data_IF_962571949499
#
_entry.id   IF_962571949499
#
_cell.length_a   1.000
_cell.length_b   1.000
_cell.length_c   1.000
_cell.angle_alpha   90.00
_cell.angle_beta   90.00
_cell.angle_gamma   90.00
#
_symmetry.space_group_name_H-M   'P 1'
#
loop_
_entity.id
_entity.type
_entity.pdbx_description
1 polymer ?
#
# COMPACT_ATOMS: atom_id res chain seq x y z
N UNK A 1 9.43 34.40 20.82
CA UNK A 1 7.85 34.48 19.40
C UNK A 1 8.03 33.52 18.86
N UNK A 2 8.33 32.47 19.47
CA UNK A 2 8.46 30.83 18.55
C UNK A 2 7.07 30.64 17.32
N UNK A 3 6.43 31.23 16.46
CA UNK A 3 5.85 30.26 15.38
C UNK A 3 6.72 29.69 14.80
N UNK A 4 6.63 28.73 15.25
CA UNK A 4 7.07 27.29 14.97
C UNK A 4 6.50 27.50 13.26
N UNK A 5 7.02 27.67 12.37
CA UNK A 5 6.90 27.28 10.95
C UNK A 5 5.70 26.18 10.55
N UNK A 6 4.37 26.97 10.55
CA UNK A 6 3.60 25.47 9.80
C UNK A 6 3.84 25.02 8.55
N UNK A 7 4.87 24.38 7.89
CA UNK A 7 4.89 24.48 6.61
C UNK A 7 3.85 23.52 6.18
N UNK A 8 3.00 24.14 5.05
CA UNK A 8 2.06 23.22 4.73
C UNK A 8 2.15 22.22 4.09
N UNK A 9 1.73 21.21 3.50
CA UNK A 9 1.70 19.89 2.84
C UNK A 9 0.70 19.94 1.73
N UNK A 10 1.12 19.56 0.65
CA UNK A 10 -0.07 19.72 -0.27
C UNK A 10 -0.57 18.39 -0.63
N UNK A 11 -1.73 17.70 -0.10
CA UNK A 11 -2.38 16.59 -0.34
C UNK A 11 -3.15 16.38 -2.11
N UNK A 12 -3.42 15.91 -2.56
CA UNK A 12 -4.53 15.09 -3.80
C UNK A 12 -4.76 13.87 -3.65
N UNK A 13 -5.88 13.30 -3.92
CA UNK A 13 -6.95 12.53 -3.53
C UNK A 13 -7.49 12.52 -4.87
N UNK A 14 -6.71 11.49 -5.80
CA UNK A 14 -7.97 11.36 -7.22
C UNK A 14 -8.81 10.58 -7.06
N UNK A 15 -10.53 10.69 -7.27
CA UNK A 15 -11.18 9.82 -7.09
C UNK A 15 -12.12 10.69 -5.26
N UNK A 16 -11.94 11.48 -4.71
CA UNK A 16 -12.36 12.73 -4.07
C UNK A 16 -12.69 13.95 -4.52
N UNK A 17 -14.15 13.68 -4.48
CA UNK A 17 -14.86 14.91 -4.69
C UNK A 17 -15.27 15.63 -3.46
N UNK A 18 -14.94 17.15 -3.39
CA UNK A 18 -15.34 17.56 -2.35
C UNK A 18 -16.54 17.96 -2.15
N UNK A 19 -17.41 18.35 -3.33
CA UNK A 19 -18.05 19.14 -3.60
C UNK A 19 -19.59 18.94 -2.67
N UNK A 20 -19.92 18.13 -2.08
CA UNK A 20 -20.88 17.91 -1.03
C UNK A 20 -20.92 16.56 -0.57
N UNK A 21 -19.95 17.32 0.62
CA UNK A 21 -19.53 15.51 1.48
C UNK A 21 -18.79 14.46 1.31
N UNK A 22 -17.53 14.46 1.66
CA UNK A 22 -16.76 13.34 1.26
C UNK A 22 -16.97 12.41 0.05
N UNK A 23 -17.47 12.66 -1.30
CA UNK A 23 -17.80 12.34 -1.92
C UNK A 23 -16.78 11.06 -2.78
N UNK A 24 -16.86 9.65 -2.86
CA UNK A 24 -15.43 8.90 -3.75
C UNK A 24 -16.02 8.37 -4.53
N UNK A 25 -15.46 8.26 -5.53
CA UNK A 25 -15.40 7.46 -7.05
C UNK A 25 -13.79 6.61 -7.42
N UNK A 26 -13.94 5.73 -8.00
CA UNK A 26 -12.57 4.61 -8.15
C UNK A 26 -12.06 5.76 -9.14
N UNK A 27 -10.64 6.03 -8.82
CA UNK A 27 -9.86 6.64 -10.21
C UNK A 27 -10.00 5.99 -11.15
N UNK A 28 -9.41 4.94 -11.23
CA UNK A 28 -9.61 4.16 -12.28
C UNK A 28 -9.30 2.12 -11.76
N UNK A 29 -10.30 1.44 -12.62
CA UNK A 29 -9.58 0.46 -12.60
C UNK A 29 -8.75 -0.73 -13.12
N UNK A 30 -7.57 0.38 -13.75
CA UNK A 30 -6.46 0.01 -14.60
C UNK A 30 -5.43 0.22 -13.69
N UNK A 31 -4.30 -0.27 -13.62
CA UNK A 31 -3.18 0.01 -12.82
C UNK A 31 -2.21 0.53 -13.49
N UNK A 32 -1.96 0.36 -14.99
CA UNK A 32 -1.37 1.30 -16.05
C UNK A 32 -1.78 3.06 -15.85
N UNK A 33 -3.22 2.73 -15.88
CA UNK A 33 -3.96 4.24 -15.78
C UNK A 33 -3.12 5.21 -14.99
N UNK A 34 -3.76 4.49 -13.51
CA UNK A 34 -3.38 4.83 -12.71
C UNK A 34 -1.67 5.27 -12.07
N UNK A 35 -0.65 4.42 -12.85
CA UNK A 35 0.51 4.66 -12.85
C UNK A 35 0.55 6.21 -13.46
N UNK A 36 0.12 5.98 -14.74
CA UNK A 36 0.30 7.22 -15.49
C UNK A 36 -0.48 8.48 -14.67
N UNK A 37 -1.52 8.26 -14.40
CA UNK A 37 -2.39 9.59 -13.71
C UNK A 37 -0.91 9.93 -11.99
N UNK A 38 -0.25 8.99 -11.81
CA UNK A 38 0.53 9.10 -10.80
C UNK A 38 2.01 9.80 -10.72
N UNK A 39 2.20 9.86 -11.74
CA UNK A 39 3.23 10.22 -12.47
C UNK A 39 3.15 12.10 -12.92
N UNK A 40 1.91 11.94 -13.82
CA UNK A 40 1.23 13.15 -14.45
C UNK A 40 1.65 14.20 -12.61
N UNK A 41 0.64 13.87 -12.28
CA UNK A 41 0.37 14.49 -10.99
C UNK A 41 1.45 15.07 -9.83
N UNK A 42 2.82 14.03 -9.91
CA UNK A 42 4.10 14.54 -9.80
C UNK A 42 4.91 15.28 -10.40
N UNK A 43 4.83 15.44 -12.02
CA UNK A 43 5.59 15.85 -12.64
C UNK A 43 4.64 17.23 -12.80
N UNK A 44 3.46 17.29 -12.49
CA UNK A 44 2.35 18.59 -12.85
C UNK A 44 3.27 19.37 -11.42
N UNK A 45 3.07 19.43 -10.47
CA UNK A 45 3.25 20.09 -8.72
C UNK A 45 4.32 19.89 -8.61
N UNK A 46 5.46 20.93 -8.29
CA UNK A 46 6.67 21.14 -7.91
C UNK A 46 7.12 21.02 -6.40
N UNK A 47 6.66 20.49 -6.11
CA UNK A 47 6.63 19.76 -5.18
C UNK A 47 7.19 18.43 -4.44
N UNK A 48 8.27 18.34 -3.42
CA UNK A 48 8.74 17.06 -3.42
C UNK A 48 7.73 15.52 -2.58
N UNK A 49 7.87 14.85 -4.07
CA UNK A 49 6.99 13.82 -3.49
C UNK A 49 7.71 13.17 -2.05
N UNK A 50 6.46 12.80 -1.09
CA UNK A 50 6.43 12.08 0.15
C UNK A 50 5.79 10.63 -0.21
N UNK A 51 4.49 10.89 0.29
CA UNK A 51 3.80 9.59 0.25
C UNK A 51 2.71 9.39 -0.77
N UNK A 52 2.48 7.89 -0.71
CA UNK A 52 1.19 7.54 -1.67
C UNK A 52 0.40 6.63 -1.20
N UNK A 53 -0.95 7.00 -1.20
CA UNK A 53 -1.90 5.94 -0.67
C UNK A 53 -2.85 5.66 -1.43
N UNK A 54 -2.59 4.07 -1.59
CA UNK A 54 -3.44 2.98 -2.41
C UNK A 54 -4.67 2.71 -2.21
N UNK A 55 -5.88 3.11 -2.77
CA UNK A 55 -7.00 2.64 -2.18
C UNK A 55 -7.85 1.26 -2.92
N UNK A 56 -8.56 0.28 -2.29
CA UNK A 56 -9.11 -0.41 -3.17
C UNK A 56 -10.61 -0.97 -2.74
N UNK A 57 -11.18 -1.24 -3.71
CA UNK A 57 -12.63 -1.88 -3.01
C UNK A 57 -12.72 -3.10 -2.46
N UNK A 58 -13.05 -3.06 -1.22
CA UNK A 58 -13.59 -4.87 -0.88
C UNK A 58 -14.95 -4.85 -1.70
N UNK A 59 -14.69 -6.61 -1.60
CA UNK A 59 -15.79 -6.77 -2.11
C UNK A 59 -17.13 -7.38 -1.03
N UNK A 60 -18.18 -6.78 -1.32
CA UNK A 60 -19.44 -7.17 0.35
C UNK A 60 -19.00 -8.27 1.03
N UNK A 61 -18.64 -9.63 0.31
CA UNK A 61 -18.49 -11.03 1.00
C UNK A 61 -16.98 -10.75 1.80
N UNK A 62 -16.02 -10.10 1.32
CA UNK A 62 -14.93 -9.50 2.54
C UNK A 62 -14.80 -8.82 3.37
N UNK A 63 -16.04 -8.21 3.71
CA UNK A 63 -16.22 -7.03 4.46
C UNK A 63 -16.49 -8.15 5.94
N UNK A 64 -16.21 -7.55 7.19
CA UNK A 64 -15.94 -8.30 8.36
C UNK A 64 -15.49 -9.55 8.34
N UNK A 65 -14.36 -9.91 7.40
CA UNK A 65 -13.86 -11.08 7.50
C UNK A 65 -12.30 -11.24 6.29
N UNK A 66 -11.78 -9.57 7.29
CA UNK A 66 -10.49 -9.50 6.88
C UNK A 66 -9.69 -10.10 8.19
N UNK A 67 -8.01 -10.32 7.81
CA UNK A 67 -7.28 -11.10 7.89
C UNK A 67 -5.87 -10.35 8.30
N UNK A 68 -5.30 -10.41 9.92
CA UNK A 68 -4.03 -9.42 10.00
C UNK A 68 -2.98 -10.08 8.96
N UNK A 69 -2.26 -9.60 7.76
CA UNK A 69 -1.22 -10.03 7.87
C UNK A 69 0.10 -10.69 8.39
N UNK A 70 0.96 -11.50 7.55
CA UNK A 70 1.84 -12.37 8.23
C UNK A 70 2.90 -10.99 8.25
N UNK A 71 3.65 -11.27 9.35
CA UNK A 71 5.23 -9.87 9.13
C UNK A 71 5.88 -10.37 7.76
N UNK A 72 6.08 -12.03 7.17
CA UNK A 72 6.73 -12.18 6.35
C UNK A 72 6.41 -11.60 5.24
N UNK A 73 4.76 -10.94 4.88
CA UNK A 73 4.32 -10.32 3.83
C UNK A 73 4.20 -9.06 3.84
N UNK A 74 4.57 -8.30 4.77
CA UNK A 74 4.71 -7.22 5.11
C UNK A 74 5.75 -6.37 5.17
N UNK A 75 7.05 -7.25 5.20
CA UNK A 75 8.41 -7.45 5.09
C UNK A 75 8.57 -6.99 3.21
N UNK A 76 7.87 -7.93 2.79
CA UNK A 76 8.01 -8.30 1.11
C UNK A 76 7.05 -6.71 0.62
N UNK A 77 6.27 -6.02 1.08
CA UNK A 77 5.42 -5.09 1.01
C UNK A 77 6.33 -3.76 1.18
N UNK A 78 6.82 -3.83 2.76
CA UNK A 78 8.08 -2.55 2.73
C UNK A 78 9.11 -2.79 1.89
N UNK A 79 9.33 -3.81 1.13
CA UNK A 79 10.29 -3.61 0.14
C UNK A 79 9.99 -3.32 -0.93
N UNK A 80 9.02 -3.59 -1.43
CA UNK A 80 8.37 -3.11 -2.59
C UNK A 80 7.79 -1.36 -2.80
N UNK A 81 7.41 -1.12 -1.94
CA UNK A 81 6.97 0.32 -1.64
C UNK A 81 7.57 0.96 -0.33
N UNK A 82 8.34 0.23 0.46
CA UNK A 82 8.29 1.18 2.08
C UNK A 82 10.16 2.33 1.77
N UNK A 83 10.48 2.45 0.45
CA UNK A 83 11.13 3.02 0.54
C UNK A 83 13.15 2.68 0.92
N UNK A 84 12.64 1.27 0.22
CA UNK A 84 14.32 0.81 0.92
C UNK A 84 15.28 2.05 0.42
N UNK A 85 16.39 2.18 1.10
CA UNK A 85 17.63 3.31 1.04
C UNK A 85 18.92 2.51 1.25
N UNK A 86 20.02 3.29 0.63
CA UNK A 86 21.09 2.55 1.06
C UNK A 86 21.62 4.25 2.23
N UNK A 87 21.70 3.29 3.64
CA UNK A 87 22.45 4.36 4.53
C UNK A 87 24.22 4.93 4.17
N UNK A 88 24.22 6.01 4.59
CA UNK A 88 25.90 6.41 4.37
C UNK A 88 27.01 5.51 4.74
N UNK A 89 26.40 4.73 5.90
CA UNK A 89 27.24 3.47 6.09
C UNK A 89 26.76 2.15 5.17
N UNK A 90 26.42 2.45 3.69
CA UNK A 90 26.25 1.30 2.84
C UNK A 90 25.63 0.35 3.05
N UNK A 91 24.79 0.64 4.27
CA UNK A 91 23.69 -0.49 4.55
C UNK A 91 22.47 -0.29 4.29
N UNK A 92 21.63 -1.28 3.97
CA UNK A 92 20.23 -0.83 3.21
C UNK A 92 19.49 -0.64 4.41
N UNK A 93 18.15 0.54 4.87
CA UNK A 93 17.24 0.20 5.79
C UNK A 93 16.11 0.77 4.88
N UNK A 94 14.76 0.48 5.81
CA UNK A 94 12.86 1.32 5.35
C UNK A 94 13.32 2.44 5.48
N UNK A 95 13.42 3.22 4.61
CA UNK A 95 12.95 4.95 5.47
C UNK A 95 11.31 5.05 5.83
N UNK A 96 10.49 4.25 5.42
CA UNK A 96 9.15 4.92 5.69
C UNK A 96 9.24 4.15 7.51
N UNK A 97 9.76 3.19 7.92
CA UNK A 97 9.44 2.48 9.56
C UNK A 97 10.58 3.74 9.67
N UNK A 98 11.98 3.39 9.29
CA UNK A 98 13.19 3.80 10.34
C UNK A 98 13.05 5.52 10.83
N UNK A 99 12.08 5.93 9.83
CA UNK A 99 11.81 7.61 10.28
C UNK A 99 10.50 8.19 11.39
N UNK A 100 10.26 6.83 11.89
CA UNK A 100 8.72 6.78 12.06
C UNK A 100 7.62 7.67 11.21
N UNK A 101 8.08 7.70 10.17
CA UNK A 101 7.18 8.17 8.97
C UNK A 101 5.53 7.39 8.91
N UNK A 102 5.76 6.69 9.47
CA UNK A 102 4.35 5.59 9.65
C UNK A 102 3.51 4.83 11.17
N UNK A 103 4.43 5.61 11.52
CA UNK A 103 4.22 5.18 13.29
C UNK A 103 3.41 6.59 13.92
N UNK A 104 2.47 6.48 14.65
CA UNK A 104 1.42 7.30 14.86
C UNK A 104 1.29 6.99 16.72
N UNK A 105 1.05 8.02 17.13
CA UNK A 105 1.45 7.80 19.06
C UNK A 105 -0.50 8.84 19.44
N UNK A 106 -1.62 8.77 18.77
CA UNK A 106 -2.46 9.27 19.49
C UNK A 106 -3.46 9.22 20.35
N UNK A 107 -3.37 7.74 20.14
CA UNK A 107 -4.31 6.89 20.82
C UNK A 107 -3.62 5.74 21.52
N UNK A 108 -2.38 5.88 21.41
CA UNK A 108 -1.40 4.81 21.84
C UNK A 108 -0.41 4.91 20.42
N UNK A 109 0.85 3.61 20.29
CA UNK A 109 1.64 3.39 19.65
C UNK A 109 0.55 2.66 18.55
N UNK A 110 0.50 3.08 17.46
CA UNK A 110 0.71 2.26 15.91
C UNK A 110 1.10 2.64 14.99
N UNK A 111 0.97 2.11 13.71
CA UNK A 111 1.35 1.88 12.64
C UNK A 111 0.12 1.91 11.49
N UNK A 112 0.30 3.21 10.57
CA UNK A 112 -0.31 3.45 10.05
C UNK A 112 0.54 2.72 8.64
N UNK A 113 -0.10 1.67 8.55
CA UNK A 113 0.40 0.48 7.27
C UNK A 113 -0.84 0.45 6.39
N UNK A 114 -1.64 -0.17 6.87
CA UNK A 114 -2.84 -0.54 6.04
C UNK A 114 -4.81 0.07 7.14
N UNK A 115 -5.54 0.17 6.47
CA UNK A 115 -6.56 0.58 7.30
C UNK A 115 -8.12 0.41 6.13
N UNK A 116 -8.88 -0.20 6.93
CA UNK A 116 -10.11 -0.38 6.55
C UNK A 116 -11.04 1.24 6.26
N UNK A 117 -11.67 1.55 5.64
CA UNK A 117 -12.70 3.20 5.92
C UNK A 117 -13.77 2.56 5.01
N UNK A 118 -14.84 3.39 5.41
CA UNK A 118 -16.02 3.41 4.60
C UNK A 118 -16.23 4.93 3.86
N UNK A 119 -17.07 4.76 2.51
CA UNK A 119 -16.56 5.89 1.80
C UNK A 119 -18.58 5.73 1.39
N UNK A 120 -19.03 6.95 1.56
CA UNK A 120 -20.14 7.48 0.68
C UNK A 120 -19.82 7.83 -0.62
N UNK A 121 -20.83 6.97 -1.64
CA UNK A 121 -20.88 7.02 -3.69
C UNK A 121 -22.27 7.58 -3.16
N UNK A 122 -22.65 8.54 -4.24
CA UNK A 122 -23.59 8.95 -5.52
C UNK A 122 -23.55 7.99 -6.35
N UNK A 123 -24.59 6.90 -6.97
CA UNK A 123 -24.82 6.59 -8.44
C UNK A 123 -25.88 7.60 -8.88
N UNK A 124 -25.80 8.72 -9.43
CA UNK A 124 -26.79 9.24 -10.43
C UNK A 124 -27.26 8.26 -11.71
N UNK A 125 -28.33 8.34 -11.41
CA UNK A 125 -29.17 7.71 -12.79
C UNK A 125 -28.29 8.71 -13.74
N UNK A 126 -28.47 7.91 -15.05
CA UNK A 126 -28.26 8.43 -16.11
C UNK A 126 -29.34 9.96 -16.49
N UNK A 127 -29.20 11.03 -16.77
CA UNK A 127 -29.46 12.37 -16.85
C UNK A 127 -30.84 12.41 -17.25
N UNK A 128 -31.68 11.50 -17.03
CA UNK A 128 -33.26 11.53 -17.44
C UNK A 128 -34.43 10.95 -16.25
N UNK A 129 -33.87 11.08 -14.55
CA UNK A 129 -34.79 10.45 -14.03
C UNK A 129 -34.95 10.96 -12.58
N UNK A 130 -36.05 11.96 -12.32
CA UNK A 130 -36.55 11.80 -10.72
C UNK A 130 -36.46 11.56 -9.82
N UNK A 131 -35.31 10.92 -9.64
CA UNK A 131 -34.88 9.66 -8.02
C UNK A 131 -33.94 10.24 -7.38
N UNK A 132 -34.09 10.79 -6.11
CA UNK A 132 -33.09 10.67 -5.58
C UNK A 132 -31.93 9.97 -5.58
N UNK A 133 -30.46 10.28 -5.63
CA UNK A 133 -29.92 9.28 -5.98
C UNK A 133 -29.02 8.15 -4.98
N UNK A 134 -29.46 7.01 -5.14
CA UNK A 134 -28.87 6.26 -4.13
C UNK A 134 -27.43 6.20 -3.44
N UNK A 135 -27.73 6.48 -2.51
CA UNK A 135 -26.20 6.45 -1.46
C UNK A 135 -25.73 4.82 -1.03
N UNK A 136 -24.94 4.81 -1.77
CA UNK A 136 -24.36 3.17 -1.62
C UNK A 136 -23.52 3.31 -0.71
N UNK A 137 -22.79 2.70 0.41
CA UNK A 137 -21.67 2.40 0.86
C UNK A 137 -20.76 1.69 0.49
N UNK A 138 -19.61 2.36 0.09
CA UNK A 138 -18.77 1.18 -0.20
C UNK A 138 -17.74 1.26 0.92
N UNK A 139 -16.74 -0.09 0.61
CA UNK A 139 -15.92 -0.23 1.98
C UNK A 139 -13.75 -0.37 1.33
N UNK A 140 -13.11 0.08 1.62
CA UNK A 140 -12.36 0.28 1.02
C UNK A 140 -11.13 -0.21 1.89
N UNK A 141 -9.99 -0.98 1.31
CA UNK A 141 -8.61 -0.66 2.06
C UNK A 141 -7.90 0.05 1.47
N UNK A 142 -6.63 0.71 2.28
CA UNK A 142 -6.25 2.17 1.97
C UNK A 142 -4.39 1.35 2.67
N UNK A 143 -3.42 1.32 1.51
CA UNK A 143 -2.80 1.37 1.92
C UNK A 143 -1.53 2.58 2.05
N UNK A 144 -1.25 3.00 3.24
CA UNK A 144 -0.53 4.20 3.62
C UNK A 144 1.16 4.20 3.84
N UNK A 145 1.73 2.66 3.55
CA UNK A 145 3.31 2.73 3.96
C UNK A 145 3.90 3.06 2.70
N UNK A 146 3.18 3.88 0.88
CA UNK A 146 4.20 3.49 0.23
C UNK A 146 4.60 4.84 0.10
N UNK A 147 6.50 4.72 -0.09
CA UNK A 147 6.95 6.08 -0.47
C UNK A 147 6.57 6.40 -1.91
N UNK A 148 6.25 7.77 -2.33
CA UNK A 148 5.87 8.80 -3.38
C UNK A 148 7.29 9.02 -3.83
N UNK A 149 7.80 8.68 -4.96
CA UNK A 149 9.08 8.59 -5.63
C UNK A 149 8.43 8.77 -7.26
N UNK A 150 9.14 9.59 -8.14
CA UNK A 150 9.08 10.36 -9.01
C UNK A 150 9.42 9.45 -10.08
N UNK A 151 10.17 8.43 -10.34
CA UNK A 151 10.57 7.36 -11.26
C UNK A 151 10.47 6.42 -11.05
N UNK A 152 9.42 5.75 -10.02
CA UNK A 152 9.45 4.19 -9.61
C UNK A 152 8.18 3.87 -10.62
N UNK A 153 8.21 3.29 -10.94
CA UNK A 153 7.02 2.25 -11.56
C UNK A 153 6.33 1.24 -10.39
N UNK A 154 4.97 1.98 -10.55
CA UNK A 154 3.96 1.71 -9.57
C UNK A 154 2.81 0.53 -10.06
N UNK A 155 3.20 -0.15 -10.93
CA UNK A 155 2.02 -0.44 -11.65
C UNK A 155 2.32 -2.28 -10.99
N UNK A 156 3.29 -2.84 -11.04
CA UNK A 156 3.32 -3.91 -10.44
C UNK A 156 3.29 -3.79 -8.75
N UNK A 157 3.44 -2.84 -8.23
CA UNK A 157 3.39 -2.89 -6.68
C UNK A 157 1.44 -2.95 -6.86
N UNK A 158 0.99 -1.48 -7.20
CA UNK A 158 -0.59 -1.77 -7.80
C UNK A 158 -1.28 -3.23 -7.87
N UNK A 159 -0.54 -3.59 -8.82
CA UNK A 159 -1.34 -5.68 -9.03
C UNK A 159 -1.20 -6.13 -8.21
N UNK A 160 0.16 -6.29 -6.96
CA UNK A 160 0.38 -6.71 -6.03
C UNK A 160 -0.26 -6.76 -5.21
N UNK A 161 -0.22 -5.26 -4.55
CA UNK A 161 -2.07 -5.33 -3.64
C UNK A 161 -2.65 -5.61 -4.16
N UNK A 162 -3.39 -5.30 -5.21
CA UNK A 162 -4.63 -5.70 -5.81
C UNK A 162 -4.91 -7.34 -5.69
N UNK A 163 -4.04 -8.41 -6.06
CA UNK A 163 -3.74 -9.66 -6.00
C UNK A 163 -4.08 -10.37 -4.59
N UNK A 164 -3.16 -9.25 -3.25
CA UNK A 164 -3.36 -9.94 -2.49
C UNK A 164 -4.54 -9.17 -1.67
N UNK A 165 -4.78 -8.18 -1.84
CA UNK A 165 -6.35 -7.87 -1.26
C UNK A 165 -7.62 -8.95 -1.87
N UNK A 166 -7.57 -9.34 -2.92
CA UNK A 166 -8.61 -10.42 -3.16
C UNK A 166 -8.25 -11.44 -2.33
N UNK A 167 -6.76 -12.08 -2.28
CA UNK A 167 -6.65 -13.56 -2.11
C UNK A 167 -6.47 -13.85 -0.84
N UNK A 168 -5.84 -12.72 0.28
CA UNK A 168 -5.66 -12.53 1.22
C UNK A 168 -6.63 -12.07 2.48
N UNK A 169 -7.09 -10.71 2.04
CA UNK A 169 -8.24 -10.14 2.24
C UNK A 169 -7.57 -9.05 3.74
N UNK A 170 -6.75 -8.63 3.74
CA UNK A 170 -5.81 -7.72 4.72
C UNK A 170 -6.90 -7.19 5.41
N UNK A 171 -6.31 -7.18 6.74
CA UNK A 171 -7.20 -5.97 7.74
C UNK A 171 -6.07 -4.93 8.44
N UNK A 172 -6.77 -4.09 8.85
CA UNK A 172 -6.23 -3.24 9.89
C UNK A 172 -5.06 -3.93 10.24
N UNK A 173 -3.68 -3.28 10.22
CA UNK A 173 -2.14 -3.95 10.69
C UNK A 173 -1.44 -3.01 11.67
N UNK A 174 -1.74 -3.58 13.07
CA UNK A 174 -0.51 -3.07 13.79
C UNK A 174 -1.73 -2.11 14.46
N UNK A 175 -2.93 -1.84 14.65
CA UNK A 175 -3.49 -0.51 15.44
C UNK A 175 -3.43 -0.43 16.58
N UNK A 176 -3.44 0.65 17.45
CA UNK A 176 -3.35 0.78 18.78
C UNK A 176 -4.16 -0.55 19.50
N UNK A 177 -5.55 -0.37 19.07
CA UNK A 177 -6.69 -1.21 20.06
C UNK A 177 -5.46 -2.84 19.79
N UNK A 178 -5.30 -3.33 18.32
CA UNK A 178 -4.53 -4.90 17.99
C UNK A 178 -3.95 -4.80 18.87
N UNK A 179 -2.54 -3.93 19.23
CA UNK A 179 -0.87 -4.10 20.12
C UNK A 179 -1.45 -3.87 21.11
N UNK A 180 -2.95 -3.69 21.86
CA UNK A 180 -3.21 -3.39 23.28
C UNK A 180 -3.64 -4.99 23.69
N UNK A 181 -4.43 -5.44 22.66
CA UNK A 181 -5.28 -6.45 22.74
C UNK A 181 -4.00 -7.79 22.68
N UNK A 182 -2.88 -7.90 22.21
CA UNK A 182 -2.05 -9.05 21.83
C UNK A 182 -0.89 -8.72 21.90
N UNK A 183 -0.14 -9.58 23.06
CA UNK A 183 1.51 -9.79 22.68
C UNK A 183 1.42 -10.26 22.05
N UNK A 184 1.41 -10.77 21.54
CA UNK A 184 2.12 -11.32 19.76
C UNK A 184 2.04 -10.43 18.81
N UNK A 185 1.12 -9.85 18.43
CA UNK A 185 1.40 -8.61 17.71
C UNK A 185 2.13 -7.83 18.29
N UNK A 186 2.20 -6.80 19.70
CA UNK A 186 2.99 -6.25 20.24
C UNK A 186 4.76 -6.58 19.75
N UNK A 187 4.79 -8.04 20.18
CA UNK A 187 6.52 -8.96 19.97
C UNK A 187 6.47 -9.05 18.14
N UNK A 188 5.49 -9.07 17.18
CA UNK A 188 5.80 -9.07 16.14
C UNK A 188 6.21 -7.38 15.65
N UNK A 189 5.35 -6.43 15.81
CA UNK A 189 5.67 -5.03 15.67
C UNK A 189 7.45 -4.81 16.19
N UNK A 190 7.78 -5.15 17.48
CA UNK A 190 9.29 -4.98 17.43
C UNK A 190 10.10 -5.51 16.60
N UNK A 191 9.59 -6.94 16.31
CA UNK A 191 10.71 -7.39 15.53
C UNK A 191 10.61 -6.32 13.95
N UNK A 192 9.78 -6.21 13.98
CA UNK A 192 9.48 -5.27 12.17
C UNK A 192 10.32 -4.10 12.30
N UNK A 193 10.33 -3.36 13.11
CA UNK A 193 11.01 -1.98 13.44
C UNK A 193 12.77 -2.34 13.97
N UNK A 194 13.27 -3.28 14.23
CA UNK A 194 14.15 -4.34 14.11
C UNK A 194 14.70 -4.15 13.16
N UNK A 195 13.92 -4.95 12.32
CA UNK A 195 13.74 -5.95 10.65
C UNK A 195 14.09 -4.44 9.41
N UNK A 196 13.24 -3.35 10.23
CA UNK A 196 13.15 -1.98 9.33
C UNK A 196 14.90 -1.50 8.86
N UNK A 197 15.14 -1.23 10.32
CA UNK A 197 16.49 -0.36 10.74
C UNK A 197 18.09 -1.21 10.47
N UNK A 198 17.33 -2.53 9.91
CA UNK A 198 18.96 -3.49 9.92
C UNK A 198 18.25 -4.53 9.17
N UNK A 199 17.76 -4.56 7.67
CA UNK A 199 17.04 -5.67 7.18
C UNK A 199 17.70 -6.78 7.04
N UNK A 200 17.65 -7.98 7.39
CA UNK A 200 17.83 -9.21 7.00
C UNK A 200 16.93 -9.65 5.41
N UNK A 201 17.80 -10.65 5.15
CA UNK A 201 17.06 -11.48 3.58
C UNK A 201 16.02 -12.11 3.73
N UNK A 202 15.12 -11.95 3.34
CA UNK A 202 13.73 -12.22 2.59
C UNK A 202 13.72 -14.25 2.42
N UNK A 203 13.40 -15.09 2.73
CA UNK A 203 13.68 -16.39 1.88
C UNK A 203 12.98 -16.14 0.97
N UNK A 204 13.45 -17.20 0.38
CA UNK A 204 12.55 -17.56 -0.86
C UNK A 204 11.47 -18.02 -0.69
N UNK A 205 11.24 -19.23 -0.03
CA UNK A 205 9.92 -19.20 0.35
C UNK A 205 8.85 -19.12 0.76
N UNK A 206 9.09 -17.34 1.60
CA UNK A 206 8.55 -16.23 1.64
C UNK A 206 7.78 -15.58 0.43
N UNK A 207 8.78 -15.36 -0.20
CA UNK A 207 9.02 -14.58 -1.67
C UNK A 207 8.22 -15.28 -2.55
N UNK A 208 7.93 -16.86 -2.54
CA UNK A 208 7.09 -17.87 -3.56
C UNK A 208 6.14 -17.50 -3.13
N UNK A 209 5.94 -17.79 -1.58
CA UNK A 209 4.33 -18.01 -1.35
C UNK A 209 3.67 -16.74 -1.05
N UNK A 210 4.55 -15.64 -1.03
CA UNK A 210 3.94 -14.50 -1.21
C UNK A 210 3.13 -13.83 -2.80
N UNK A 211 4.11 -14.49 -3.52
CA UNK A 211 3.61 -14.06 -5.05
C UNK A 211 2.71 -15.17 -5.35
N UNK A 212 3.18 -16.47 -5.02
CA UNK A 212 1.27 -17.24 -4.94
C UNK A 212 0.22 -16.83 -4.67
N UNK A 213 0.17 -16.31 -3.39
CA UNK A 213 -1.19 -15.38 -2.83
C UNK A 213 -1.00 -14.44 -4.03
N UNK A 214 -0.86 -13.62 -4.00
CA UNK A 214 -0.56 -12.62 -5.33
C UNK A 214 -1.74 -13.14 -6.55
N UNK A 215 -0.64 -14.24 -7.08
CA UNK A 215 -1.46 -14.49 -8.44
C UNK A 215 -2.87 -14.98 -8.14
N UNK A 216 -3.21 -15.76 -7.06
CA UNK A 216 -4.94 -16.41 -6.90
C UNK A 216 -5.83 -15.24 -7.11
N UNK A 217 -5.18 -14.19 -6.42
CA UNK A 217 -5.76 -13.13 -6.15
C UNK A 217 -6.17 -12.70 -7.46
N UNK A 218 -5.31 -12.20 -8.46
CA UNK A 218 -5.17 -11.61 -9.71
C UNK A 218 -5.86 -12.43 -10.91
N UNK A 219 -5.71 -14.16 -10.31
CA UNK A 219 -6.63 -14.78 -11.46
C UNK A 219 -8.10 -14.87 -10.71
N UNK A 220 -8.63 -14.27 -10.09
CA UNK A 220 -9.94 -14.56 -9.40
C UNK A 220 -10.24 -13.22 -9.37
N UNK A 221 -10.14 -12.21 -10.19
CA UNK A 221 -10.43 -10.71 -10.11
C UNK A 221 -12.04 -10.54 -10.52
N UNK A 222 -12.15 -10.79 -12.03
CA UNK A 222 -13.23 -10.63 -12.89
C UNK A 222 -14.01 -11.63 -12.56
N UNK A 223 -14.38 -12.43 -11.41
CA UNK A 223 -15.26 -13.16 -10.89
C UNK A 223 -15.18 -14.65 -11.29
N UNK A 224 -14.02 -15.38 -10.57
CA UNK A 224 -13.18 -16.56 -10.93
C UNK A 224 -12.45 -16.60 -11.99
N UNK A 225 -11.94 -15.20 -12.79
CA UNK A 225 -10.95 -15.20 -14.01
C UNK A 225 -10.22 -14.34 -13.70
N UNK A 226 -9.04 -13.92 -14.43
CA UNK A 226 -8.23 -13.00 -13.94
C UNK A 226 -9.22 -11.89 -14.99
N UNK A 227 -8.62 -10.12 -14.27
CA UNK A 227 -9.89 -8.92 -15.54
C UNK A 227 -8.57 -8.79 -16.13
N UNK A 228 -7.36 -9.31 -15.77
CA UNK A 228 -5.72 -8.38 -16.75
C UNK A 228 -5.75 -9.69 -17.99
N UNK A 229 -4.95 -9.50 -19.07
CA UNK A 229 -4.36 -10.34 -19.83
C UNK A 229 -3.04 -11.25 -18.86
N UNK A 230 -2.86 -12.54 -19.27
CA UNK A 230 -2.28 -13.61 -18.21
C UNK A 230 -0.61 -12.81 -18.58
N UNK A 231 -0.27 -12.68 -19.80
CA UNK A 231 1.54 -12.09 -19.67
C UNK A 231 1.18 -10.86 -18.89
N UNK A 232 0.43 -9.82 -18.86
CA UNK A 232 0.44 -8.84 -17.83
C UNK A 232 0.45 -8.81 -16.37
N UNK A 233 -0.21 -10.00 -15.92
CA UNK A 233 -0.29 -10.53 -14.73
C UNK A 233 1.25 -11.01 -14.56
N UNK A 234 1.68 -11.98 -15.73
CA UNK A 234 3.04 -12.83 -15.64
C UNK A 234 4.62 -12.17 -15.63
N UNK A 235 4.33 -10.53 -16.14
CA UNK A 235 5.43 -9.50 -16.20
C UNK A 235 5.21 -8.70 -15.10
N UNK A 236 4.14 -8.26 -14.06
CA UNK A 236 3.78 -8.03 -13.19
C UNK A 236 4.53 -8.83 -11.63
N UNK A 237 4.41 -9.78 -11.68
CA UNK A 237 4.78 -10.94 -10.80
C UNK A 237 6.12 -11.16 -10.85
N UNK A 238 6.75 -11.41 -12.35
CA UNK A 238 8.20 -11.56 -12.52
C UNK A 238 8.98 -10.04 -11.86
N UNK A 239 8.56 -9.23 -12.20
CA UNK A 239 8.91 -7.45 -11.69
C UNK A 239 8.74 -7.15 -10.48
N UNK A 240 8.17 -7.95 -9.67
CA UNK A 240 8.02 -8.00 -8.45
C UNK A 240 9.13 -9.00 -7.55
N UNK A 241 9.14 -10.58 -8.53
CA UNK A 241 10.06 -11.18 -7.67
C UNK A 241 11.86 -10.44 -7.68
N UNK A 242 11.54 -9.86 -9.16
CA UNK A 242 12.86 -9.34 -9.08
C UNK A 242 13.52 -8.31 -8.45
N UNK A 243 12.49 -7.55 -8.30
CA UNK A 243 12.35 -6.24 -6.74
C UNK A 243 12.98 -7.05 -5.52
N UNK A 244 12.30 -7.78 -5.15
CA UNK A 244 12.59 -8.32 -3.58
C UNK A 244 14.26 -9.50 -3.76
N UNK A 245 13.89 -10.12 -4.80
CA UNK A 245 15.69 -10.80 -5.29
C UNK A 245 17.02 -9.79 -5.13
N UNK A 246 16.52 -8.19 -5.58
CA UNK A 246 17.77 -7.53 -6.18
C UNK A 246 17.67 -6.77 -4.65
N UNK A 247 16.61 -6.56 -3.79
CA UNK A 247 16.38 -6.27 -2.36
C UNK A 247 17.57 -7.26 -1.45
N UNK A 248 17.70 -8.55 -1.58
CA UNK A 248 18.72 -10.02 -0.65
C UNK A 248 19.59 -9.90 -1.29
N UNK A 249 20.25 -9.33 -2.62
CA UNK A 249 21.61 -9.21 -3.44
C UNK A 249 21.73 -7.89 -2.51
N UNK A 250 21.26 -6.84 -2.84
CA UNK A 250 21.97 -5.61 -2.69
C UNK A 250 22.49 -5.52 -0.87
N UNK A 251 21.88 -6.37 0.05
CA UNK A 251 21.98 -6.99 1.36
C UNK A 251 23.67 -7.69 1.57
N UNK A 252 23.58 -8.68 1.07
CA UNK A 252 24.99 -9.24 0.76
C UNK A 252 26.09 -8.11 0.28
N UNK A 253 26.13 -7.00 -0.17
CA UNK A 253 27.08 -6.35 -0.95
C UNK A 253 28.06 -6.03 0.25
N UNK A 254 29.26 -6.09 0.47
CA UNK A 254 29.93 -5.29 2.09
C UNK A 254 29.53 -3.60 1.28
N UNK A 255 29.79 -3.08 2.68
CA UNK A 255 29.64 -1.58 3.04
C UNK A 255 30.72 -1.19 2.27
N UNK A 256 31.95 -1.40 1.58
CA UNK A 256 32.96 -0.70 0.74
C UNK A 256 33.49 -1.19 -0.20
N UNK A 257 32.36 -1.36 -1.38
CA UNK A 257 32.99 -1.85 -2.51
C UNK A 257 32.06 -0.23 -3.16
N UNK A 258 33.06 0.47 -3.41
CA UNK A 258 33.02 1.97 -4.35
C UNK A 258 34.20 2.09 -4.74
#
# INVERSE_FOLDING_TARGET
TDRARRSGFLELAPGRLNIAGELSRPATADPWLLNQLIHEIVNFYDVRPHSLHLSFQLRKKQVGRQKILPLAFVKCLLVLGGGPELKGTGRLWVSRMGYDEITQYGYGEELVFARTSKRRWYLAPDEIADKPPAQAITYVQQYKFVRLEKRANYEPLILCLKGLQLAYNPADYLSAEQLKGSRKLHRQYQELKKWAAEPAEISLQTISKFLNTVQKGLMNEGHRRPAHKLHYIDWALSAVDVQLRMFNKQLKKPPNAS
#
